data_IF_949692478643
#
_entry.id   IF_949692478643
#
_cell.length_a   1.000
_cell.length_b   1.000
_cell.length_c   1.000
_cell.angle_alpha   90.00
_cell.angle_beta   90.00
_cell.angle_gamma   90.00
#
_symmetry.space_group_name_H-M   'P 1'
#
loop_
_entity.id
_entity.type
_entity.pdbx_description
1 polymer ?
#
# COMPACT_ATOMS: atom_id res chain seq x y z
N UNK A 1 -6.53 -19.45 -1.57
CA UNK A 1 -5.90 -18.62 -0.35
C UNK A 1 -6.41 -17.41 -0.17
N UNK A 2 -7.27 -17.26 1.13
CA UNK A 2 -8.40 -16.46 1.54
C UNK A 2 -7.52 -15.83 2.57
N UNK A 3 -6.64 -14.99 2.67
CA UNK A 3 -5.89 -14.29 3.67
C UNK A 3 -5.86 -12.72 3.90
N UNK A 4 -6.56 -12.28 2.86
CA UNK A 4 -7.17 -10.94 2.93
C UNK A 4 -8.48 -10.72 3.27
N UNK A 5 -8.63 -10.14 4.39
CA UNK A 5 -9.49 -9.49 5.27
C UNK A 5 -10.29 -8.75 4.28
N UNK A 6 -11.77 -8.08 4.13
CA UNK A 6 -12.05 -7.54 3.28
C UNK A 6 -11.79 -5.66 3.33
N UNK A 7 -10.71 -5.64 4.48
CA UNK A 7 -10.15 -4.83 4.65
C UNK A 7 -9.12 -4.31 4.06
N UNK A 8 -8.75 -5.45 4.01
CA UNK A 8 -7.16 -4.70 2.91
C UNK A 8 -7.54 -5.07 1.19
N UNK A 9 -8.52 -5.16 0.91
CA UNK A 9 -9.40 -4.89 -0.55
C UNK A 9 -9.35 -3.28 -0.62
N UNK A 10 -9.96 -2.77 0.15
CA UNK A 10 -10.36 -0.98 0.02
C UNK A 10 -8.20 -0.67 -0.01
N UNK A 11 -7.59 -1.22 -0.11
CA UNK A 11 -5.83 -0.43 -0.17
C UNK A 11 -5.26 -1.29 -0.91
N UNK A 12 -5.26 -2.40 -1.22
CA UNK A 12 -4.75 -3.57 -1.32
C UNK A 12 -5.35 -4.35 -2.65
N UNK A 13 -4.85 -4.32 -3.99
CA UNK A 13 -5.35 -4.97 -5.37
C UNK A 13 -4.60 -6.73 -5.18
N UNK A 14 -4.99 -7.39 -4.80
CA UNK A 14 -4.25 -9.24 -5.00
C UNK A 14 -4.40 -9.58 -6.33
N UNK A 15 -3.80 -9.97 -6.77
CA UNK A 15 -3.83 -10.54 -8.46
C UNK A 15 -2.48 -12.04 -7.77
N UNK A 16 -2.99 -13.11 -7.86
CA UNK A 16 -2.37 -14.28 -7.49
C UNK A 16 -0.98 -14.08 -7.23
N UNK A 17 0.28 -13.11 -7.82
CA UNK A 17 1.60 -13.72 -6.82
C UNK A 17 2.15 -12.25 -6.66
N UNK A 18 1.23 -11.11 -7.15
CA UNK A 18 1.53 -9.63 -7.25
C UNK A 18 0.11 -8.73 -6.13
N UNK A 19 0.63 -8.08 -5.25
CA UNK A 19 -0.40 -6.87 -4.35
C UNK A 19 0.24 -5.60 -4.59
N UNK A 20 -0.41 -5.02 -5.39
CA UNK A 20 -0.62 -3.20 -5.57
C UNK A 20 -1.26 -2.92 -4.79
N UNK A 21 -0.36 -1.96 -3.89
CA UNK A 21 -1.03 -1.03 -2.96
C UNK A 21 -1.30 0.21 -4.06
N UNK A 22 -2.07 0.88 -3.60
CA UNK A 22 -2.35 2.66 -3.72
C UNK A 22 -2.21 3.36 -2.63
N UNK A 23 -1.79 4.65 -3.28
CA UNK A 23 -2.24 5.78 -2.74
C UNK A 23 -3.33 5.91 -2.45
N UNK A 24 -4.12 7.28 -1.56
CA UNK A 24 -5.17 7.47 -1.52
C UNK A 24 -5.65 7.79 -2.35
N UNK A 25 -6.73 8.27 -2.88
CA UNK A 25 -7.78 8.95 -4.12
C UNK A 25 -7.48 10.28 -4.18
N UNK A 26 -7.07 10.95 -3.08
CA UNK A 26 -6.84 12.38 -2.90
C UNK A 26 -5.17 13.12 -2.64
N UNK A 27 -4.65 13.59 -2.78
CA UNK A 27 -3.65 14.36 -2.09
C UNK A 27 -3.98 15.50 -1.11
N UNK A 28 -4.89 15.47 -0.09
CA UNK A 28 -5.65 16.39 0.54
C UNK A 28 -5.29 17.95 0.34
N UNK A 29 -5.32 18.14 -1.10
CA UNK A 29 -4.30 19.34 -1.19
C UNK A 29 -3.29 19.95 -0.32
N UNK A 30 -2.54 18.75 -0.25
CA UNK A 30 -1.06 18.96 0.47
C UNK A 30 -1.19 18.95 1.62
N UNK A 31 -2.25 18.97 1.92
CA UNK A 31 -2.13 19.13 3.49
C UNK A 31 -1.28 18.57 4.25
N UNK A 32 -0.91 18.90 5.35
CA UNK A 32 0.03 18.27 6.13
C UNK A 32 -0.75 17.80 7.85
N UNK A 33 -0.13 16.76 7.92
CA UNK A 33 -0.25 15.81 9.20
C UNK A 33 0.28 17.23 11.04
N UNK A 34 -1.06 17.49 11.41
CA UNK A 34 -0.33 18.37 12.53
C UNK A 34 0.45 17.71 14.16
N UNK A 35 0.10 16.14 13.56
CA UNK A 35 0.85 16.03 14.60
C UNK A 35 2.38 15.25 14.39
N UNK A 36 2.78 15.81 12.89
CA UNK A 36 3.96 15.59 12.33
C UNK A 36 4.43 16.64 11.68
N UNK A 37 4.80 17.10 11.65
CA UNK A 37 5.80 18.96 11.06
C UNK A 37 6.20 18.24 9.74
N UNK A 38 5.96 18.89 8.61
CA UNK A 38 6.39 18.44 7.37
C UNK A 38 5.98 17.27 6.50
N UNK A 39 5.08 16.98 6.86
CA UNK A 39 4.77 14.77 6.59
C UNK A 39 3.59 15.53 5.74
N UNK A 40 3.02 15.20 4.92
CA UNK A 40 1.68 15.58 4.09
C UNK A 40 0.96 14.06 4.37
N UNK A 41 -0.27 14.49 4.67
CA UNK A 41 -1.31 13.58 5.07
C UNK A 41 -1.31 12.31 4.06
N UNK A 42 -1.90 12.51 2.64
CA UNK A 42 -1.28 11.72 1.59
C UNK A 42 0.16 10.53 1.43
N UNK A 43 0.99 11.30 2.14
CA UNK A 43 2.28 10.35 2.35
C UNK A 43 1.91 9.65 3.04
N UNK A 44 1.54 10.12 4.60
CA UNK A 44 1.68 9.09 5.63
C UNK A 44 0.05 8.09 6.07
N UNK A 45 -0.89 8.49 4.80
CA UNK A 45 -1.84 7.55 5.42
C UNK A 45 -0.88 6.22 4.10
N UNK A 46 -0.53 6.59 3.00
CA UNK A 46 0.11 5.50 2.22
C UNK A 46 0.79 4.35 2.65
N UNK A 47 1.78 5.33 3.71
CA UNK A 47 2.69 4.31 4.15
C UNK A 47 2.61 3.51 5.33
N UNK A 48 1.53 4.15 6.36
CA UNK A 48 0.52 3.35 7.02
C UNK A 48 -0.05 2.53 6.40
N UNK A 49 -1.10 2.54 4.93
CA UNK A 49 -1.22 1.01 4.49
C UNK A 49 -0.49 0.03 3.97
N UNK A 50 0.83 0.65 3.74
CA UNK A 50 1.66 0.06 3.26
C UNK A 50 2.18 -1.37 4.45
N UNK A 51 2.22 -0.63 5.68
CA UNK A 51 2.56 -1.02 7.01
C UNK A 51 1.56 -2.30 7.28
N UNK A 52 0.40 -1.71 7.68
CA UNK A 52 -1.13 -2.46 8.09
C UNK A 52 -0.86 -4.01 6.96
N UNK A 53 -0.88 -3.78 5.37
CA UNK A 53 -0.52 -5.07 4.70
C UNK A 53 0.88 -5.79 4.70
N UNK A 54 1.93 -4.98 5.06
CA UNK A 54 3.13 -6.15 5.59
C UNK A 54 3.02 -6.65 6.89
N UNK A 55 2.34 -6.30 8.05
CA UNK A 55 1.88 -6.99 8.77
C UNK A 55 0.96 -8.27 8.64
N UNK A 56 0.47 -8.20 8.32
CA UNK A 56 -0.72 -9.32 7.21
C UNK A 56 -0.54 -10.15 6.88
N UNK A 57 0.65 -9.67 5.60
CA UNK A 57 1.78 -10.76 5.13
C UNK A 57 2.45 -11.86 5.74
N UNK A 58 3.15 -11.31 6.83
CA UNK A 58 3.79 -11.43 8.02
C UNK A 58 3.33 -12.57 8.61
N UNK A 59 2.25 -12.50 9.09
CA UNK A 59 1.16 -13.38 9.86
C UNK A 59 0.63 -14.43 9.05
N UNK A 60 0.61 -14.49 8.12
CA UNK A 60 -0.04 -15.21 6.51
C UNK A 60 1.49 -16.03 6.78
N UNK A 61 2.67 -15.70 6.71
CA UNK A 61 3.75 -16.77 6.79
C UNK A 61 4.63 -16.30 4.89
N UNK A 62 3.99 -15.24 4.40
CA UNK A 62 4.56 -14.93 3.20
C UNK A 62 5.83 -14.22 2.90
N UNK A 63 6.26 -14.45 2.34
CA UNK A 63 7.93 -13.72 1.93
C UNK A 63 7.60 -12.78 0.86
N UNK A 64 8.85 -11.80 1.15
CA UNK A 64 8.56 -10.55 -0.24
C UNK A 64 9.60 -10.68 -0.86
N UNK A 65 9.72 -10.53 -1.98
CA UNK A 65 10.89 -10.93 -2.71
C UNK A 65 11.96 -9.19 -3.26
N UNK A 66 12.68 -9.35 -4.15
CA UNK A 66 13.83 -8.14 -4.32
C UNK A 66 13.14 -7.80 -5.64
N UNK A 67 12.04 -8.47 -6.23
CA UNK A 67 11.37 -7.71 -7.04
C UNK A 67 10.10 -6.73 -6.49
N UNK A 68 9.80 -6.55 -5.59
CA UNK A 68 8.87 -5.58 -4.93
C UNK A 68 9.25 -4.06 -5.57
N UNK A 69 8.17 -3.25 -5.76
CA UNK A 69 8.68 -1.89 -6.07
C UNK A 69 8.28 -0.95 -4.93
N UNK A 70 8.71 -0.17 -4.36
CA UNK A 70 8.25 0.33 -3.29
C UNK A 70 8.13 2.35 -3.56
N UNK A 71 7.50 2.87 -3.39
CA UNK A 71 7.15 4.33 -3.74
C UNK A 71 7.82 4.91 -4.82
N UNK A 72 7.01 4.22 -5.85
CA UNK A 72 7.28 4.33 -7.51
C UNK A 72 5.77 5.56 -7.89
N UNK A 73 5.39 6.39 -8.53
CA UNK A 73 4.91 7.20 -9.17
C UNK A 73 3.50 6.16 -10.17
N UNK A 74 3.80 4.96 -10.70
CA UNK A 74 2.80 3.99 -11.09
C UNK A 74 3.47 3.17 -10.61
N UNK A 75 2.58 1.95 -11.28
CA UNK A 75 2.73 0.20 -10.68
C UNK A 75 2.34 -0.34 -11.28
N UNK A 76 3.01 -0.98 -12.71
CA UNK A 76 2.40 -1.62 -13.59
C UNK A 76 2.41 -3.39 -12.72
N UNK A 77 1.12 -3.86 -13.24
CA UNK A 77 0.34 -4.88 -12.49
C UNK A 77 -0.03 -5.83 -13.33
N UNK A 78 0.81 -6.81 -13.92
CA UNK A 78 0.06 -7.77 -14.72
C UNK A 78 0.35 -7.14 -16.31
N UNK A 79 1.47 -6.16 -17.02
CA UNK A 79 1.72 -5.66 -17.71
C UNK A 79 -0.31 -4.78 -18.02
N UNK A 80 -0.20 -4.05 -17.00
CA UNK A 80 -1.41 -3.20 -17.15
C UNK A 80 -1.35 -2.05 -16.22
N UNK A 81 -0.39 -1.05 -16.78
CA UNK A 81 0.35 0.15 -16.11
C UNK A 81 -0.61 1.05 -14.89
#
# INVERSE_FOLDING_TARGET
MFIFDKLILTIAIPFIDNVGIKGPYTDYNREEILQFLGIRRFIFEHIYNINRLLEVLERAGTTIREKSKFYVDSLDIVGNP
#
